data_IF_821353448637
#
_entry.id   IF_821353448637
#
_cell.length_a   1.000
_cell.length_b   1.000
_cell.length_c   1.000
_cell.angle_alpha   90.00
_cell.angle_beta   90.00
_cell.angle_gamma   90.00
#
_symmetry.space_group_name_H-M   'P 1'
#
loop_
_entity.id
_entity.type
_entity.pdbx_description
1 polymer ?
#
# COMPACT_ATOMS: atom_id res chain seq x y z
N UNK A 1 33.22 25.69 -5.27
CA UNK A 1 33.13 23.97 -5.74
C UNK A 1 34.56 24.52 -6.32
N UNK A 2 35.04 23.25 -6.01
CA UNK A 2 36.74 23.34 -6.56
C UNK A 2 37.29 21.97 -7.74
N UNK A 3 37.59 22.60 -8.55
CA UNK A 3 37.65 21.67 -10.09
C UNK A 3 37.73 20.17 -9.37
N UNK A 4 37.55 19.74 -8.28
CA UNK A 4 37.88 18.24 -7.87
C UNK A 4 36.67 17.59 -8.10
N UNK A 5 35.57 18.25 -7.63
CA UNK A 5 33.83 18.60 -7.38
C UNK A 5 33.00 18.38 -8.91
N UNK A 6 34.11 18.86 -10.11
CA UNK A 6 33.46 19.19 -11.43
C UNK A 6 33.81 17.63 -12.08
N UNK A 7 35.14 17.33 -12.17
CA UNK A 7 35.83 16.19 -12.72
C UNK A 7 34.89 15.18 -12.11
N UNK A 8 34.60 14.63 -10.72
CA UNK A 8 33.65 13.61 -10.64
C UNK A 8 32.66 13.97 -10.70
N UNK A 9 31.75 14.61 -11.11
CA UNK A 9 30.42 14.63 -11.68
C UNK A 9 30.44 14.50 -13.37
N UNK A 10 31.27 15.01 -14.08
CA UNK A 10 31.69 14.78 -15.63
C UNK A 10 31.90 12.95 -15.47
N UNK A 11 32.91 12.54 -14.79
CA UNK A 11 32.77 10.64 -14.56
C UNK A 11 31.61 10.19 -14.56
N UNK A 12 31.06 10.62 -13.23
CA UNK A 12 29.63 9.94 -13.27
C UNK A 12 28.32 10.19 -14.69
N UNK A 13 28.50 10.53 -14.97
CA UNK A 13 27.78 11.45 -16.14
C UNK A 13 28.13 10.14 -17.34
N UNK A 14 29.53 10.65 -17.83
CA UNK A 14 29.99 9.28 -18.57
C UNK A 14 29.83 7.94 -18.44
N UNK A 15 29.67 7.31 -17.15
CA UNK A 15 29.90 5.90 -16.84
C UNK A 15 28.37 5.63 -17.20
N UNK A 16 27.50 6.61 -17.18
CA UNK A 16 25.78 6.30 -16.89
C UNK A 16 25.54 6.51 -18.54
N UNK A 17 26.01 7.29 -19.25
CA UNK A 17 25.27 6.49 -20.54
C UNK A 17 26.24 5.72 -21.34
N UNK A 18 27.35 5.43 -21.39
CA UNK A 18 28.07 4.45 -21.68
C UNK A 18 27.13 2.60 -21.20
N UNK A 19 26.91 2.88 -20.10
CA UNK A 19 26.01 1.34 -19.74
C UNK A 19 25.08 1.25 -20.28
N UNK A 20 24.10 2.67 -20.66
CA UNK A 20 23.12 2.89 -21.53
C UNK A 20 22.74 2.64 -23.22
N UNK A 21 23.98 2.55 -23.76
CA UNK A 21 24.22 2.33 -25.21
C UNK A 21 24.57 0.73 -24.91
N UNK A 22 24.90 0.30 -24.23
CA UNK A 22 25.15 -1.08 -24.46
C UNK A 22 24.20 -2.28 -24.15
N UNK A 23 23.42 -1.60 -23.24
CA UNK A 23 22.10 -2.36 -22.72
C UNK A 23 21.39 -2.24 -24.29
N UNK A 24 20.86 -0.87 -24.77
CA UNK A 24 20.75 -1.18 -26.31
C UNK A 24 20.80 -1.95 -27.38
N UNK A 25 22.22 -1.74 -27.76
CA UNK A 25 22.77 -2.62 -28.50
C UNK A 25 22.52 -3.90 -28.74
N UNK A 26 22.64 -4.63 -27.34
CA UNK A 26 22.24 -5.97 -27.37
C UNK A 26 20.86 -6.23 -27.56
N UNK A 27 19.75 -5.89 -28.00
CA UNK A 27 18.01 -6.07 -28.25
C UNK A 27 18.46 -6.24 -29.79
N UNK A 28 18.65 -7.48 -30.38
CA UNK A 28 18.66 -7.62 -31.96
C UNK A 28 17.16 -7.50 -32.08
N UNK A 29 16.08 -7.39 -33.10
CA UNK A 29 15.27 -7.06 -33.52
C UNK A 29 14.64 -8.72 -33.61
N UNK A 30 14.40 -8.98 -32.54
CA UNK A 30 13.63 -10.80 -32.83
C UNK A 30 11.94 -10.42 -33.87
N UNK A 31 12.21 -10.55 -34.92
CA UNK A 31 10.82 -10.71 -35.75
C UNK A 31 9.79 -10.97 -35.36
N UNK A 32 8.95 -10.16 -34.83
CA UNK A 32 7.57 -10.61 -34.36
C UNK A 32 6.94 -11.54 -35.15
N UNK A 33 7.43 -12.65 -34.40
CA UNK A 33 6.02 -14.01 -34.89
C UNK A 33 4.34 -13.57 -34.90
N UNK A 34 3.85 -13.44 -35.65
CA UNK A 34 1.99 -13.59 -35.42
C UNK A 34 1.53 -13.86 -33.99
N UNK A 35 1.23 -13.42 -33.17
CA UNK A 35 0.66 -13.44 -31.42
C UNK A 35 -0.35 -14.84 -31.83
N UNK A 36 0.48 -16.14 -31.74
CA UNK A 36 -0.27 -16.78 -31.46
C UNK A 36 -0.73 -16.46 -29.74
N UNK A 37 -2.03 -16.63 -30.22
CA UNK A 37 -3.06 -16.84 -28.78
C UNK A 37 -2.74 -17.96 -28.14
N UNK A 38 -1.69 -17.57 -27.06
CA UNK A 38 -1.33 -18.81 -26.14
C UNK A 38 -2.89 -19.51 -25.30
N UNK A 39 -3.39 -20.68 -25.92
CA UNK A 39 -4.48 -20.67 -25.06
C UNK A 39 -4.15 -20.66 -23.57
N UNK A 40 -4.44 -19.71 -23.06
CA UNK A 40 -4.28 -19.92 -21.46
C UNK A 40 -4.55 -20.50 -20.51
N UNK A 41 -3.63 -21.68 -20.28
CA UNK A 41 -4.11 -22.71 -19.87
C UNK A 41 -4.66 -22.47 -18.26
N UNK A 42 -6.17 -22.78 -18.40
CA UNK A 42 -7.15 -22.33 -17.47
C UNK A 42 -6.37 -22.48 -15.97
N UNK A 43 -5.95 -21.01 -15.72
CA UNK A 43 -5.31 -21.62 -14.04
C UNK A 43 -5.92 -22.22 -13.02
N UNK A 44 -4.61 -22.82 -12.30
CA UNK A 44 -5.77 -23.68 -11.15
C UNK A 44 -6.65 -22.74 -10.20
N UNK A 45 -7.68 -23.94 -9.79
CA UNK A 45 -8.61 -23.67 -8.63
C UNK A 45 -7.57 -23.13 -7.71
N UNK A 46 -7.36 -22.07 -6.43
CA UNK A 46 -6.71 -21.85 -5.78
C UNK A 46 -8.12 -20.80 -4.79
N UNK A 47 -7.63 -21.25 -3.24
CA UNK A 47 -8.63 -20.74 -2.17
C UNK A 47 -8.40 -19.28 -2.19
N UNK A 48 -7.95 -18.77 -2.71
CA UNK A 48 -7.78 -17.10 -3.24
C UNK A 48 -8.32 -16.91 -4.39
N UNK A 49 -8.33 -17.83 -5.60
CA UNK A 49 -9.11 -17.09 -6.60
C UNK A 49 -10.61 -17.22 -6.51
N UNK A 50 -10.87 -18.77 -5.50
CA UNK A 50 -12.44 -18.80 -5.23
C UNK A 50 -12.78 -17.82 -4.41
N UNK A 51 -12.20 -17.15 -3.60
CA UNK A 51 -12.57 -16.24 -2.46
C UNK A 51 -12.76 -14.83 -3.51
N UNK A 52 -11.45 -14.61 -4.47
CA UNK A 52 -11.72 -13.41 -5.34
C UNK A 52 -13.14 -13.62 -6.66
N UNK A 53 -13.14 -14.61 -6.94
CA UNK A 53 -14.71 -14.60 -7.59
C UNK A 53 -15.66 -14.48 -6.92
N UNK A 54 -15.68 -15.19 -5.87
CA UNK A 54 -16.94 -15.13 -4.86
C UNK A 54 -16.76 -13.49 -4.82
N UNK A 55 -16.12 -12.59 -4.01
CA UNK A 55 -15.84 -11.35 -4.12
C UNK A 55 -16.40 -10.25 -5.17
N UNK A 56 -15.94 -10.77 -6.53
CA UNK A 56 -16.21 -10.33 -7.82
C UNK A 56 -18.11 -10.45 -7.98
N UNK A 57 -18.24 -11.76 -7.91
CA UNK A 57 -19.88 -12.25 -8.01
C UNK A 57 -20.46 -11.16 -7.34
N UNK A 58 -20.00 -11.49 -5.80
CA UNK A 58 -21.15 -10.24 -4.91
C UNK A 58 -20.78 -8.51 -4.92
N UNK A 59 -19.69 -8.27 -5.63
CA UNK A 59 -19.94 -7.10 -5.60
C UNK A 59 -20.45 -6.64 -7.57
N UNK A 60 -20.98 -7.31 -8.33
CA UNK A 60 -21.82 -7.87 -9.14
C UNK A 60 -23.38 -7.49 -8.59
N UNK A 61 -23.00 -8.48 -7.71
CA UNK A 61 -25.01 -8.60 -7.61
C UNK A 61 -25.13 -7.27 -6.16
N UNK A 62 -24.45 -6.88 -5.86
CA UNK A 62 -24.18 -5.57 -4.86
C UNK A 62 -24.49 -3.87 -6.73
N UNK A 63 -23.64 -3.78 -7.33
CA UNK A 63 -24.34 -2.93 -8.61
C UNK A 63 -25.51 -3.25 -8.97
N UNK A 64 -25.84 -4.76 -9.38
CA UNK A 64 -26.84 -4.99 -10.31
C UNK A 64 -28.43 -4.61 -9.17
N UNK A 65 -28.53 -4.92 -8.12
CA UNK A 65 -29.70 -4.92 -7.17
C UNK A 65 -29.44 -3.60 -6.41
N UNK A 66 -28.46 -2.22 -6.47
CA UNK A 66 -28.68 -1.08 -6.29
C UNK A 66 -28.53 -0.35 -7.30
N UNK A 67 -28.18 -0.77 -8.48
CA UNK A 67 -28.27 0.56 -10.00
C UNK A 67 -29.13 0.28 -10.89
N UNK A 68 -30.41 0.25 -10.54
CA UNK A 68 -31.72 -0.74 -10.76
C UNK A 68 -32.11 0.44 -12.12
N UNK A 69 -32.09 0.52 -13.28
CA UNK A 69 -32.69 1.63 -13.75
C UNK A 69 -33.48 1.24 -14.42
N UNK A 70 -35.02 1.72 -15.20
CA UNK A 70 -36.00 1.57 -15.30
C UNK A 70 -35.64 0.47 -17.03
N UNK A 71 -36.43 -0.13 -17.25
CA UNK A 71 -37.56 -0.93 -17.12
C UNK A 71 -37.83 -1.61 -16.31
N UNK A 72 -37.24 -1.97 -14.83
CA UNK A 72 -37.48 -3.18 -14.18
C UNK A 72 -39.00 -2.98 -13.37
N UNK A 73 -39.68 -4.14 -13.16
CA UNK A 73 -40.32 -4.27 -12.11
C UNK A 73 -40.68 -3.42 -11.16
N UNK A 74 -41.43 -2.64 -10.36
CA UNK A 74 -41.01 -1.58 -9.28
C UNK A 74 -41.06 -2.55 -8.21
N UNK A 75 -40.00 -2.64 -7.23
CA UNK A 75 -39.62 -3.92 -5.96
C UNK A 75 -41.24 -3.25 -4.79
N UNK A 76 -41.57 -4.56 -4.77
CA UNK A 76 -42.84 -4.50 -4.15
C UNK A 76 -43.33 -4.10 -3.26
N UNK A 77 -41.78 -2.93 -2.27
CA UNK A 77 -42.01 -2.28 -1.37
C UNK A 77 -41.29 -1.83 -1.07
N UNK A 78 -40.84 -0.99 -0.35
CA UNK A 78 -39.49 -0.13 -0.23
C UNK A 78 -38.53 -0.84 1.14
N UNK A 79 -39.63 -1.38 2.34
CA UNK A 79 -38.94 -2.99 3.05
C UNK A 79 -37.82 -3.67 2.26
N UNK A 80 -38.18 -4.00 0.86
CA UNK A 80 -38.17 -5.49 0.47
C UNK A 80 -36.15 -4.44 -0.52
N UNK A 81 -36.64 -3.47 -0.52
CA UNK A 81 -35.45 -2.76 -1.40
C UNK A 81 -34.30 -2.14 -0.19
N UNK A 82 -34.47 -2.43 1.32
CA UNK A 82 -33.80 -2.17 2.11
C UNK A 82 -33.21 -3.25 2.77
N UNK A 83 -33.93 -4.75 2.42
CA UNK A 83 -33.33 -5.84 2.83
C UNK A 83 -32.67 -6.65 1.54
N UNK A 84 -32.73 -6.38 0.37
CA UNK A 84 -31.45 -6.73 0.06
C UNK A 84 -30.06 -5.59 -0.63
N UNK A 85 -30.38 -4.57 0.03
CA UNK A 85 -29.31 -4.07 -0.02
C UNK A 85 -28.35 -4.17 1.38
N UNK A 86 -29.51 -4.45 2.38
CA UNK A 86 -28.89 -4.89 3.66
C UNK A 86 -27.85 -6.33 3.48
N UNK A 87 -28.25 -7.31 2.50
CA UNK A 87 -28.20 -8.87 2.03
C UNK A 87 -27.11 -8.35 1.73
N UNK A 88 -26.69 -7.47 0.44
CA UNK A 88 -25.95 -7.56 -0.88
C UNK A 88 -24.67 -6.90 0.25
N UNK A 89 -24.50 -5.83 0.46
CA UNK A 89 -24.03 -4.85 1.33
C UNK A 89 -22.91 -6.49 2.32
N UNK A 90 -23.74 -6.83 3.00
CA UNK A 90 -23.29 -8.08 4.20
C UNK A 90 -22.55 -9.06 3.66
N UNK A 91 -22.89 -9.72 2.29
CA UNK A 91 -21.98 -10.73 1.65
C UNK A 91 -20.85 -10.04 0.88
N UNK A 92 -21.32 -9.06 0.92
CA UNK A 92 -20.14 -8.06 -0.35
C UNK A 92 -18.94 -8.19 1.14
N UNK A 93 -18.78 -7.45 1.80
CA UNK A 93 -18.36 -7.33 3.73
C UNK A 93 -17.82 -8.73 3.86
N UNK A 94 -18.57 -9.85 3.76
CA UNK A 94 -17.94 -10.86 4.60
C UNK A 94 -16.91 -11.66 3.05
N UNK A 95 -17.62 -11.73 1.92
CA UNK A 95 -16.21 -11.69 1.00
C UNK A 95 -14.70 -11.32 0.96
N UNK A 96 -15.06 -9.72 1.17
CA UNK A 96 -13.58 -9.02 1.26
C UNK A 96 -12.86 -9.98 2.38
N UNK A 97 -14.00 -10.21 3.33
CA UNK A 97 -13.26 -10.47 4.62
C UNK A 97 -12.04 -11.96 4.75
N UNK A 98 -13.10 -12.58 3.87
CA UNK A 98 -12.54 -14.23 3.40
C UNK A 98 -11.03 -14.03 2.26
N UNK A 99 -11.68 -12.49 1.47
CA UNK A 99 -10.11 -12.54 0.58
C UNK A 99 -8.65 -12.28 1.27
N UNK A 100 -8.84 -11.22 2.09
CA UNK A 100 -8.37 -10.93 3.38
C UNK A 100 -7.34 -11.89 4.12
N UNK A 101 -8.23 -12.39 4.63
CA UNK A 101 -7.59 -14.01 5.28
C UNK A 101 -7.24 -14.69 4.50
N UNK A 102 -7.01 -15.00 3.51
CA UNK A 102 -6.41 -15.82 2.30
C UNK A 102 -4.99 -15.09 1.98
N UNK A 103 -5.31 -13.79 1.57
CA UNK A 103 -3.65 -12.60 2.06
C UNK A 103 -2.99 -12.93 2.61
N UNK A 104 -3.67 -12.55 4.47
CA UNK A 104 -2.39 -12.83 5.68
C UNK A 104 -2.12 -14.36 5.41
N UNK A 105 -2.81 -15.64 4.89
CA UNK A 105 -2.47 -16.88 5.22
C UNK A 105 -1.96 -16.73 4.56
N UNK A 106 -1.33 -16.83 3.24
CA UNK A 106 -0.65 -16.49 2.53
C UNK A 106 0.74 -15.79 2.32
N UNK A 107 0.81 -14.29 3.10
CA UNK A 107 1.82 -14.08 3.65
C UNK A 107 2.45 -14.45 4.30
N UNK A 108 1.73 -15.24 5.96
CA UNK A 108 2.44 -16.02 6.83
C UNK A 108 2.82 -17.18 6.13
N UNK A 109 2.52 -17.75 5.43
CA UNK A 109 3.15 -18.43 4.59
C UNK A 109 4.55 -18.75 4.05
N UNK A 110 4.53 -17.85 3.09
CA UNK A 110 5.65 -17.05 2.38
C UNK A 110 6.99 -16.53 3.86
N UNK A 111 6.31 -15.75 4.72
CA UNK A 111 7.17 -15.88 5.45
C UNK A 111 8.08 -16.70 6.47
N UNK A 112 7.05 -18.06 6.41
CA UNK A 112 8.13 -18.90 6.72
C UNK A 112 8.30 -19.63 5.67
N UNK A 113 8.30 -19.72 4.33
CA UNK A 113 9.44 -20.55 3.29
C UNK A 113 10.51 -19.20 3.24
N UNK A 114 10.40 -18.60 3.04
CA UNK A 114 11.11 -17.42 2.96
C UNK A 114 11.87 -16.28 4.17
N UNK A 115 11.95 -16.99 4.95
CA UNK A 115 12.54 -16.70 6.53
C UNK A 115 14.19 -15.73 5.89
N UNK A 116 14.74 -16.01 5.50
CA UNK A 116 15.95 -15.36 5.59
C UNK A 116 15.31 -13.69 4.86
N UNK A 117 14.88 -13.74 4.17
CA UNK A 117 14.20 -12.28 2.48
C UNK A 117 13.31 -11.34 4.09
N UNK A 118 12.30 -12.41 4.91
CA UNK A 118 11.62 -11.88 5.84
C UNK A 118 12.39 -10.86 6.62
N UNK A 119 13.06 -11.45 7.31
CA UNK A 119 13.88 -11.17 8.23
C UNK A 119 14.81 -9.71 7.80
N UNK A 120 15.17 -9.79 6.77
CA UNK A 120 15.96 -8.59 6.27
C UNK A 120 14.65 -7.57 6.01
N UNK A 121 13.64 -7.99 5.79
CA UNK A 121 12.40 -6.74 5.20
C UNK A 121 12.09 -6.60 6.44
N UNK A 122 11.68 -7.37 7.82
CA UNK A 122 11.53 -6.79 8.90
C UNK A 122 12.46 -5.93 9.19
N UNK A 123 13.68 -6.42 9.34
CA UNK A 123 15.14 -5.34 9.94
C UNK A 123 15.13 -3.77 9.44
N UNK A 124 14.66 -4.27 8.21
CA UNK A 124 14.95 -2.60 7.13
C UNK A 124 13.42 -1.78 7.74
N UNK A 125 12.25 -2.41 7.86
CA UNK A 125 11.05 -2.07 8.51
C UNK A 125 11.26 -1.62 10.06
N UNK A 126 11.85 -2.18 10.63
CA UNK A 126 12.13 -1.91 12.10
C UNK A 126 12.83 -0.42 12.20
N UNK A 127 14.05 -0.68 11.36
CA UNK A 127 14.84 0.79 10.78
C UNK A 127 13.92 1.94 10.62
N UNK A 128 13.39 1.86 9.75
CA UNK A 128 12.46 2.90 9.31
C UNK A 128 11.16 3.08 10.29
N UNK A 129 10.94 2.81 11.18
CA UNK A 129 9.74 2.73 12.09
C UNK A 129 10.63 3.37 13.33
N UNK A 130 12.36 3.20 13.52
CA UNK A 130 12.91 3.86 14.66
C UNK A 130 13.08 5.22 14.15
N UNK A 131 13.19 5.09 13.04
CA UNK A 131 13.56 6.29 12.37
C UNK A 131 12.08 7.90 12.72
N UNK A 132 11.41 7.03 12.40
CA UNK A 132 9.97 7.61 12.56
C UNK A 132 9.85 7.93 13.92
N UNK A 133 10.26 7.40 14.54
CA UNK A 133 9.94 7.24 16.17
C UNK A 133 10.82 8.35 16.83
N UNK A 134 11.99 8.84 15.81
CA UNK A 134 12.85 9.62 16.64
C UNK A 134 12.60 10.95 15.93
N UNK A 135 12.09 10.85 14.78
CA UNK A 135 11.50 12.13 14.13
C UNK A 135 10.33 13.16 14.85
N UNK A 136 9.35 11.89 15.79
CA UNK A 136 7.83 12.17 16.38
C UNK A 136 8.76 12.74 17.94
N UNK A 137 9.78 11.58 18.52
CA UNK A 137 10.28 12.26 19.80
C UNK A 137 10.99 13.83 19.84
N UNK A 138 11.73 14.34 18.42
CA UNK A 138 12.26 14.89 17.90
C UNK A 138 11.21 16.42 18.43
N UNK A 139 10.19 16.37 17.45
CA UNK A 139 8.99 17.37 17.09
C UNK A 139 8.49 17.33 19.15
N UNK A 140 8.45 16.32 19.40
CA UNK A 140 7.91 16.20 20.88
C UNK A 140 8.39 17.59 21.44
N UNK A 141 9.83 17.19 21.44
CA UNK A 141 11.07 17.66 22.40
C UNK A 141 11.04 19.15 21.90
N UNK A 142 11.12 19.48 20.65
CA UNK A 142 10.69 21.13 20.16
C UNK A 142 9.49 21.78 20.87
N UNK A 143 8.31 20.96 20.40
CA UNK A 143 6.66 21.74 21.23
C UNK A 143 6.47 21.96 22.57
N UNK A 144 7.79 20.82 23.77
CA UNK A 144 7.94 21.45 24.82
C UNK A 144 8.97 22.39 25.02
N UNK A 145 9.89 22.81 24.05
CA UNK A 145 10.85 23.59 24.28
C UNK A 145 10.42 24.90 23.92
N UNK A 146 9.01 25.25 23.03
CA UNK A 146 8.65 26.18 22.77
C UNK A 146 7.71 26.66 23.93
N UNK A 147 6.95 25.51 24.33
CA UNK A 147 5.88 26.02 25.46
C UNK A 147 6.47 26.50 26.36
N UNK A 148 7.62 26.11 27.55
CA UNK A 148 8.45 26.41 28.48
C UNK A 148 9.14 27.60 28.14
N UNK A 149 9.49 27.58 26.69
CA UNK A 149 10.11 29.15 26.26
C UNK A 149 8.93 29.65 26.95
N UNK A 150 7.67 30.03 26.03
CA UNK A 150 6.76 30.85 26.08
C UNK A 150 5.92 30.75 27.62
N UNK A 151 5.83 30.00 28.64
CA UNK A 151 5.75 29.93 29.83
C UNK A 151 6.51 31.07 30.64
N UNK A 152 8.05 30.98 30.24
CA UNK A 152 8.80 31.89 30.96
C UNK A 152 8.73 33.27 30.82
N UNK A 153 8.21 33.27 29.64
CA UNK A 153 8.23 34.83 29.18
C UNK A 153 7.14 35.66 29.97
N UNK A 154 6.01 34.75 30.02
CA UNK A 154 4.35 35.39 30.33
C UNK A 154 4.26 35.34 31.56
N UNK A 155 5.09 34.51 32.66
CA UNK A 155 4.49 34.03 33.66
C UNK A 155 6.24 33.92 34.05
N UNK A 156 7.43 34.94 34.18
CA UNK A 156 8.45 34.97 34.86
C UNK A 156 9.23 34.57 36.38
N UNK A 157 7.78 34.66 37.18
CA UNK A 157 7.74 35.05 38.50
C UNK A 157 7.06 33.85 39.34
N UNK A 158 6.59 32.78 38.16
CA UNK A 158 5.68 31.43 38.80
C UNK A 158 6.45 30.25 39.21
N UNK A 159 7.59 30.74 39.04
CA UNK A 159 8.38 29.73 39.22
C UNK A 159 9.01 29.79 40.41
N UNK A 160 9.00 31.15 40.95
CA UNK A 160 10.09 31.65 42.40
C UNK A 160 8.92 31.58 43.98
N UNK A 161 7.70 30.68 43.67
CA UNK A 161 6.65 30.54 45.01
C UNK A 161 7.21 29.22 45.94
N UNK A 162 8.41 28.50 44.96
CA UNK A 162 7.87 26.76 45.84
C UNK A 162 9.26 26.73 46.95
N UNK A 163 9.69 27.95 47.27
CA UNK A 163 10.87 27.07 48.42
C UNK A 163 10.63 28.54 49.62
N UNK A 164 9.66 28.14 50.55
CA UNK A 164 9.52 28.68 51.96
C UNK A 164 9.14 27.42 53.01
#
# INVERSE_FOLDING_TARGET
MSDSEMDLLEKSTAENEEEMDAENSARKPEAEAPDAEEEEEPLERTLLGDGIDSLMMHWCQLLTNVSVRAPVPPPSTLGHVKEVAEVCSKHFRDACVDVTNEFYRLGTQWEIENHEEHFKNEERDLDAAILRQNALLKKAREEFLKRTQHYSTYYPNATKHFTT
#
